data_IF_101747500650
#
_entry.id   IF_101747500650
#
_cell.length_a   1.000
_cell.length_b   1.000
_cell.length_c   1.000
_cell.angle_alpha   90.00
_cell.angle_beta   90.00
_cell.angle_gamma   90.00
#
_symmetry.space_group_name_H-M   'P 1'
#
loop_
_entity.id
_entity.type
_entity.pdbx_description
1 polymer ?
#
# COMPACT_ATOMS: atom_id res chain seq x y z
N UNK A 1 40.54 -64.66 8.39
CA UNK A 1 39.44 -65.20 7.44
C UNK A 1 38.05 -65.47 8.22
N UNK A 2 36.87 -63.97 7.98
CA UNK A 2 36.23 -64.05 7.21
C UNK A 2 34.92 -64.82 7.45
N UNK A 3 33.79 -64.45 7.48
CA UNK A 3 32.52 -65.18 7.11
C UNK A 3 31.40 -64.23 8.24
N UNK A 4 31.00 -63.32 7.08
CA UNK A 4 29.72 -62.53 7.76
C UNK A 4 28.68 -62.76 6.61
N UNK A 5 27.43 -63.71 7.55
CA UNK A 5 26.49 -64.26 7.18
C UNK A 5 25.71 -63.26 5.90
N UNK A 6 25.78 -63.65 4.40
CA UNK A 6 24.98 -62.68 3.67
C UNK A 6 23.50 -63.12 4.35
N UNK A 7 22.81 -61.84 3.95
CA UNK A 7 21.00 -61.38 4.38
C UNK A 7 20.38 -62.59 3.27
N UNK A 8 19.75 -63.68 4.39
CA UNK A 8 19.00 -64.01 3.54
C UNK A 8 17.56 -63.98 3.47
N UNK A 9 17.09 -62.67 2.62
CA UNK A 9 16.09 -62.29 2.03
C UNK A 9 15.55 -63.47 1.42
N UNK A 10 14.12 -63.70 1.55
CA UNK A 10 13.34 -65.00 0.63
C UNK A 10 13.17 -64.17 -0.82
N UNK A 11 13.24 -64.84 -1.46
CA UNK A 11 12.61 -64.26 -3.00
C UNK A 11 11.66 -63.34 -2.76
N UNK A 12 10.54 -63.87 -2.41
CA UNK A 12 9.34 -63.26 -2.22
C UNK A 12 9.02 -61.74 -1.57
N UNK A 13 10.44 -61.72 -0.57
CA UNK A 13 10.53 -60.13 0.25
C UNK A 13 11.26 -59.22 -0.92
N UNK A 14 12.36 -60.30 -1.52
CA UNK A 14 12.96 -58.96 -2.84
C UNK A 14 11.97 -58.47 -3.48
N UNK A 15 11.12 -59.67 -4.34
CA UNK A 15 10.27 -58.92 -5.31
C UNK A 15 9.22 -58.09 -4.39
N UNK A 16 8.76 -58.20 -3.44
CA UNK A 16 7.83 -57.35 -2.51
C UNK A 16 7.95 -55.92 -2.57
N UNK A 17 9.97 -55.69 -1.81
CA UNK A 17 10.95 -54.63 -1.96
C UNK A 17 10.48 -53.15 -3.50
N UNK A 18 11.05 -54.53 -4.78
CA UNK A 18 11.30 -53.98 -5.38
C UNK A 18 9.81 -53.15 -6.15
N UNK A 19 8.45 -54.32 -6.18
CA UNK A 19 7.10 -53.52 -6.67
C UNK A 19 7.12 -52.33 -5.09
N UNK A 20 7.32 -52.32 -4.38
CA UNK A 20 7.30 -51.39 -3.40
C UNK A 20 8.00 -50.32 -3.77
N UNK A 21 9.18 -50.07 -4.27
CA UNK A 21 10.49 -49.72 -4.37
C UNK A 21 9.49 -48.84 -6.41
N UNK A 22 9.29 -49.51 -6.92
CA UNK A 22 8.72 -48.73 -8.32
C UNK A 22 7.18 -48.15 -8.40
N UNK A 23 6.49 -48.78 -6.95
CA UNK A 23 5.15 -47.43 -6.86
C UNK A 23 5.72 -46.13 -6.26
N UNK A 24 6.72 -46.50 -4.94
CA UNK A 24 7.24 -45.02 -4.50
C UNK A 24 8.15 -44.03 -5.85
N UNK A 25 8.93 -45.02 -6.34
CA UNK A 25 9.55 -43.90 -7.61
C UNK A 25 8.51 -43.19 -8.91
N UNK A 26 7.39 -44.34 -9.33
CA UNK A 26 6.60 -43.52 -10.07
C UNK A 26 5.45 -42.63 -9.30
N UNK A 27 5.40 -42.75 -7.91
CA UNK A 27 4.21 -41.81 -7.08
C UNK A 27 5.08 -40.37 -7.61
N UNK A 28 6.58 -40.65 -7.00
CA UNK A 28 7.68 -39.43 -7.24
C UNK A 28 7.67 -38.83 -8.18
N UNK A 29 7.97 -39.40 -9.39
CA UNK A 29 7.98 -39.14 -11.04
C UNK A 29 6.56 -38.09 -11.40
N UNK A 30 5.56 -38.74 -11.06
CA UNK A 30 4.16 -38.21 -11.34
C UNK A 30 3.97 -36.88 -10.56
N UNK A 31 4.74 -36.87 -8.96
CA UNK A 31 4.34 -35.15 -8.58
C UNK A 31 5.71 -34.42 -8.95
N UNK A 32 6.47 -35.03 -9.23
CA UNK A 32 7.37 -34.18 -10.12
C UNK A 32 7.90 -33.46 -11.31
N UNK A 33 6.79 -34.44 -11.82
CA UNK A 33 6.44 -34.08 -13.35
C UNK A 33 5.27 -32.99 -13.10
N UNK A 34 4.01 -33.27 -11.93
CA UNK A 34 3.08 -31.53 -12.27
C UNK A 34 4.08 -30.98 -11.35
N UNK A 35 4.96 -31.19 -10.73
CA UNK A 35 5.35 -29.70 -9.92
C UNK A 35 6.18 -28.86 -10.88
N UNK A 36 6.73 -29.56 -12.08
CA UNK A 36 7.73 -28.83 -13.39
C UNK A 36 6.47 -28.30 -14.31
N UNK A 37 5.42 -29.15 -14.42
CA UNK A 37 4.42 -28.42 -15.51
C UNK A 37 4.25 -27.14 -14.60
N UNK A 38 3.59 -27.42 -13.36
CA UNK A 38 3.11 -25.50 -12.57
C UNK A 38 4.28 -24.68 -12.50
N UNK A 39 5.28 -24.59 -12.47
CA UNK A 39 6.72 -24.01 -12.53
C UNK A 39 7.32 -23.61 -13.40
N UNK A 40 7.29 -24.52 -14.47
CA UNK A 40 8.22 -24.29 -15.83
C UNK A 40 6.97 -23.47 -16.78
N UNK A 41 5.71 -24.44 -16.93
CA UNK A 41 4.73 -24.14 -18.15
C UNK A 41 4.14 -23.33 -17.87
N UNK A 42 3.75 -23.03 -16.69
CA UNK A 42 2.83 -22.43 -15.68
C UNK A 42 3.42 -21.11 -14.97
N UNK A 43 4.49 -21.27 -14.73
CA UNK A 43 4.84 -20.22 -14.15
C UNK A 43 4.69 -18.63 -14.16
N UNK A 44 4.90 -18.03 -15.56
CA UNK A 44 4.75 -17.07 -15.49
C UNK A 44 3.20 -16.36 -15.65
N UNK A 45 2.00 -17.54 -15.76
CA UNK A 45 0.81 -16.88 -15.75
C UNK A 45 -0.04 -17.51 -14.11
N UNK A 46 1.00 -18.19 -13.56
CA UNK A 46 0.58 -18.41 -11.97
C UNK A 46 0.98 -16.73 -10.81
N UNK A 47 2.41 -16.95 -11.74
CA UNK A 47 3.10 -15.11 -10.89
C UNK A 47 2.38 -14.02 -10.90
N UNK A 48 1.55 -14.71 -12.28
CA UNK A 48 1.37 -13.27 -12.74
C UNK A 48 -0.20 -12.62 -11.77
N UNK A 49 -0.83 -13.70 -12.04
CA UNK A 49 -2.03 -13.85 -10.98
C UNK A 49 -1.72 -13.75 -9.21
N UNK A 50 -0.83 -14.41 -8.95
CA UNK A 50 -0.22 -13.98 -7.52
C UNK A 50 0.31 -12.35 -7.13
N UNK A 51 0.58 -11.72 -8.00
CA UNK A 51 0.86 -10.69 -8.11
C UNK A 51 -0.29 -9.81 -7.73
N UNK A 52 -1.52 -10.20 -8.55
CA UNK A 52 -2.89 -9.90 -8.04
C UNK A 52 -3.51 -9.38 -7.06
N UNK A 53 -2.86 -10.67 -5.93
CA UNK A 53 -3.64 -10.78 -4.77
C UNK A 53 -2.83 -10.36 -3.29
N UNK A 54 -2.34 -9.45 -3.39
CA UNK A 54 -1.35 -8.23 -2.23
C UNK A 54 -2.53 -7.51 -1.53
N UNK A 55 -3.18 -8.35 -0.52
CA UNK A 55 -4.07 -6.84 0.31
C UNK A 55 -3.19 -6.41 0.98
N UNK A 56 -3.12 -4.81 0.82
CA UNK A 56 -2.80 -3.79 1.20
C UNK A 56 -3.90 -3.02 2.46
N UNK A 57 -3.02 -3.34 3.48
CA UNK A 57 -4.23 -2.19 4.61
C UNK A 57 -3.54 -1.06 4.71
N UNK A 58 -4.75 -0.34 4.36
CA UNK A 58 -4.60 1.39 4.74
C UNK A 58 -5.21 1.64 5.70
N UNK A 59 -4.22 2.51 6.97
CA UNK A 59 -5.20 2.89 8.28
C UNK A 59 -6.09 4.09 7.53
N UNK A 60 -7.48 4.22 7.83
CA UNK A 60 -7.57 5.37 8.00
C UNK A 60 -8.14 5.83 9.40
N UNK A 61 -7.75 6.73 9.58
CA UNK A 61 -7.55 7.37 11.06
C UNK A 61 -9.08 7.72 11.63
N UNK A 62 -8.83 7.07 12.34
CA UNK A 62 -10.50 8.00 13.21
C UNK A 62 -10.16 9.37 13.76
N UNK A 63 -11.59 10.06 13.99
CA UNK A 63 -12.02 11.63 14.38
C UNK A 63 -11.66 11.44 15.79
N UNK A 64 -10.60 12.08 16.24
CA UNK A 64 -10.36 11.82 17.80
C UNK A 64 -11.50 13.19 18.97
N UNK A 65 -11.83 12.44 19.91
CA UNK A 65 -12.75 13.53 20.89
C UNK A 65 -12.14 14.81 21.27
N UNK A 66 -13.57 15.50 21.51
CA UNK A 66 -13.41 16.89 21.69
C UNK A 66 -12.66 16.85 22.97
N UNK A 67 -11.87 17.94 23.28
CA UNK A 67 -11.28 18.35 24.48
C UNK A 67 -11.75 19.43 25.13
N UNK A 68 -12.69 19.39 26.01
CA UNK A 68 -13.87 20.79 26.53
C UNK A 68 -12.76 21.19 27.89
N UNK A 69 -13.15 22.36 28.31
CA UNK A 69 -13.17 23.26 29.17
C UNK A 69 -14.18 22.51 30.20
N UNK A 70 -13.88 23.24 31.52
CA UNK A 70 -14.49 22.87 32.97
C UNK A 70 -16.22 23.20 32.91
N UNK A 71 -16.48 24.60 31.56
CA UNK A 71 -17.72 24.73 31.49
C UNK A 71 -18.38 24.07 29.99
N UNK A 72 -17.88 22.61 29.52
CA UNK A 72 -18.16 22.38 27.77
C UNK A 72 -17.89 23.06 27.05
N UNK A 73 -16.74 23.93 27.13
CA UNK A 73 -16.38 24.97 26.15
C UNK A 73 -15.39 24.23 25.33
N UNK A 74 -15.11 23.77 23.97
CA UNK A 74 -14.56 23.19 23.45
C UNK A 74 -13.03 23.94 23.12
N UNK A 75 -11.99 23.48 23.89
CA UNK A 75 -10.54 23.95 23.79
C UNK A 75 -9.65 23.28 22.27
N UNK A 76 -10.40 22.23 22.08
CA UNK A 76 -10.17 21.11 20.34
C UNK A 76 -10.62 20.34 20.34
N UNK A 77 -11.52 20.71 19.03
CA UNK A 77 -12.04 20.08 18.12
C UNK A 77 -11.95 19.65 17.20
N UNK A 78 -12.98 19.32 15.81
CA UNK A 78 -12.56 18.76 14.89
C UNK A 78 -13.84 20.14 14.20
N UNK A 79 -13.23 20.41 12.91
CA UNK A 79 -13.93 20.87 12.09
C UNK A 79 -14.23 20.02 10.95
N UNK A 80 -15.51 19.76 9.89
CA UNK A 80 -15.09 19.37 8.60
C UNK A 80 -14.29 20.46 7.41
N UNK A 81 -13.07 20.24 6.80
CA UNK A 81 -12.98 20.79 6.25
C UNK A 81 -12.42 19.91 4.83
N UNK A 82 -12.49 20.68 3.88
CA UNK A 82 -12.26 20.39 2.34
C UNK A 82 -10.82 20.15 2.10
N UNK A 83 -10.17 18.89 2.49
CA UNK A 83 -8.81 18.53 2.14
C UNK A 83 -8.51 18.10 0.57
N UNK A 84 -7.76 18.61 0.45
CA UNK A 84 -6.96 17.77 -0.87
C UNK A 84 -5.78 17.66 -0.69
N UNK A 85 -5.62 16.38 -0.73
CA UNK A 85 -4.64 15.54 -1.10
C UNK A 85 -3.74 14.87 -1.51
N UNK A 86 -2.39 14.23 -1.82
CA UNK A 86 -1.86 13.64 -3.11
C UNK A 86 -1.38 12.79 -2.32
N UNK A 87 -1.46 11.15 -3.46
CA UNK A 87 -1.21 9.98 -3.39
C UNK A 87 0.54 9.55 -3.61
N UNK A 88 1.50 10.14 -2.77
CA UNK A 88 2.82 9.94 -3.04
C UNK A 88 3.39 8.43 -3.94
N UNK A 89 2.39 7.37 -3.60
CA UNK A 89 2.47 6.31 -4.72
C UNK A 89 1.95 5.94 -5.61
N UNK A 90 1.45 6.76 -5.94
CA UNK A 90 0.31 7.07 -7.56
C UNK A 90 1.30 7.92 -8.32
N UNK A 91 1.56 8.92 -7.56
CA UNK A 91 2.55 9.75 -8.56
C UNK A 91 3.78 9.41 -8.70
N UNK A 92 4.41 8.33 -8.10
CA UNK A 92 5.60 8.02 -8.65
C UNK A 92 6.17 6.70 -9.68
N UNK A 93 4.57 6.41 -9.88
CA UNK A 93 4.13 5.57 -11.12
C UNK A 93 4.08 6.17 -12.25
N UNK A 94 3.74 7.13 -12.10
CA UNK A 94 3.68 8.22 -13.62
C UNK A 94 4.70 8.39 -14.32
N UNK A 95 5.11 8.30 -15.30
CA UNK A 95 6.13 8.56 -16.53
C UNK A 95 6.99 10.17 -15.68
N UNK A 96 6.09 10.34 -15.41
CA UNK A 96 7.30 12.04 -14.73
C UNK A 96 6.88 12.22 -13.07
N UNK A 97 6.96 11.38 -12.47
CA UNK A 97 6.74 11.44 -11.48
C UNK A 97 5.83 12.09 -10.72
N UNK A 98 5.04 12.70 -11.79
CA UNK A 98 3.28 13.48 -10.83
C UNK A 98 3.88 14.94 -11.13
N UNK A 99 4.95 15.36 -11.73
CA UNK A 99 5.39 16.55 -12.09
C UNK A 99 4.04 17.29 -13.04
N UNK A 100 3.57 17.34 -13.74
CA UNK A 100 2.60 17.11 -14.76
C UNK A 100 1.24 17.79 -13.70
N UNK A 101 0.78 16.72 -12.99
CA UNK A 101 -0.42 17.00 -12.02
C UNK A 101 -0.09 17.60 -11.00
N UNK A 102 1.08 17.44 -10.22
CA UNK A 102 1.39 18.55 -9.60
C UNK A 102 1.50 20.19 -10.03
N UNK A 103 1.71 19.66 -10.92
CA UNK A 103 2.04 21.61 -11.97
C UNK A 103 -0.04 22.00 -11.82
N UNK A 104 -0.73 21.07 -12.63
CA UNK A 104 -1.81 21.45 -12.68
C UNK A 104 -2.97 22.01 -11.49
N UNK A 105 -2.27 21.03 -10.71
CA UNK A 105 -2.91 20.89 -9.27
C UNK A 105 -2.55 22.66 -8.40
N UNK A 106 -1.31 22.88 -8.63
CA UNK A 106 -0.81 24.09 -7.89
C UNK A 106 -1.84 25.21 -8.70
N UNK A 107 -2.04 25.38 -10.22
CA UNK A 107 -2.65 26.42 -11.11
C UNK A 107 -4.50 26.25 -10.44
N UNK A 108 -5.07 25.30 -9.82
CA UNK A 108 -6.05 25.30 -9.22
C UNK A 108 -5.79 26.09 -8.24
N UNK A 109 -5.18 25.64 -7.24
CA UNK A 109 -4.87 25.71 -5.81
C UNK A 109 -4.56 26.99 -5.10
N UNK A 110 -3.88 27.84 -6.90
CA UNK A 110 -3.12 28.93 -6.80
C UNK A 110 -1.82 29.33 -5.71
N UNK A 111 -1.67 27.76 -5.73
CA UNK A 111 -0.03 27.81 -5.16
C UNK A 111 0.92 27.67 -5.95
N UNK A 112 2.49 28.11 -5.55
CA UNK A 112 3.43 28.11 -6.08
C UNK A 112 3.60 26.33 -6.25
N UNK A 113 4.22 25.96 -7.85
CA UNK A 113 4.18 24.93 -8.29
C UNK A 113 5.37 23.61 -7.19
N UNK A 114 5.95 24.66 -6.71
CA UNK A 114 7.68 24.28 -5.56
C UNK A 114 7.19 24.02 -4.32
N UNK A 115 5.58 25.05 -3.93
CA UNK A 115 5.48 24.76 -2.52
C UNK A 115 4.43 23.50 -2.62
N UNK A 116 4.06 23.18 -3.49
CA UNK A 116 2.92 21.83 -3.66
C UNK A 116 3.80 20.14 -4.13
N UNK A 117 5.18 20.85 -4.68
CA UNK A 117 5.97 19.67 -4.27
C UNK A 117 6.74 19.23 -2.95
N UNK A 118 6.90 20.29 -2.61
CA UNK A 118 7.93 20.63 -1.04
C UNK A 118 6.89 19.86 -0.38
N UNK A 119 5.68 19.86 -0.21
CA UNK A 119 4.68 19.70 0.63
C UNK A 119 4.73 18.17 0.70
N UNK A 120 4.72 17.51 -0.71
CA UNK A 120 4.74 15.83 -1.46
C UNK A 120 5.82 14.90 -0.82
N UNK A 121 6.95 15.79 -0.92
CA UNK A 121 8.33 14.76 -0.30
C UNK A 121 7.96 14.55 1.33
N UNK A 122 8.39 13.18 1.20
CA UNK A 122 8.88 12.72 2.43
C UNK A 122 9.59 13.33 3.76
N UNK A 123 9.86 13.72 4.90
CA UNK A 123 10.77 14.00 5.45
C UNK A 123 12.07 13.12 6.00
N UNK A 124 12.79 13.71 5.13
CA UNK A 124 14.00 13.16 6.15
C UNK A 124 15.44 13.95 6.99
N UNK A 125 16.47 13.26 7.10
CA UNK A 125 17.76 14.04 7.71
C UNK A 125 17.95 14.98 6.94
N UNK A 126 17.92 15.23 5.46
CA UNK A 126 18.15 16.25 4.24
C UNK A 126 17.36 17.19 4.24
N UNK A 127 15.81 16.81 3.84
CA UNK A 127 14.86 17.40 3.43
C UNK A 127 14.26 18.38 3.99
N UNK A 128 14.58 19.76 3.64
CA UNK A 128 14.44 21.22 4.81
C UNK A 128 11.86 20.97 4.33
N UNK A 129 11.74 22.05 5.58
CA UNK A 129 10.60 22.39 5.55
C UNK A 129 10.44 23.19 4.64
N UNK A 130 9.14 22.47 4.09
CA UNK A 130 8.37 21.67 4.24
C UNK A 130 8.09 20.02 3.79
N UNK A 131 7.57 19.19 4.50
CA UNK A 131 7.78 17.90 4.11
C UNK A 131 7.03 16.93 4.84
N UNK A 132 6.08 16.15 4.72
CA UNK A 132 5.17 15.23 4.98
C UNK A 132 6.23 13.88 6.14
N UNK A 133 5.54 14.03 7.44
CA UNK A 133 6.34 13.15 8.27
C UNK A 133 5.65 11.71 8.58
N UNK A 134 4.54 11.78 7.75
CA UNK A 134 4.04 10.19 7.97
C UNK A 134 4.42 9.47 7.47
N UNK A 135 3.50 8.19 6.94
CA UNK A 135 3.69 7.08 5.95
C UNK A 135 3.99 7.23 4.46
N UNK A 136 4.53 6.96 3.30
CA UNK A 136 4.70 6.98 2.32
C UNK A 136 3.16 6.64 1.31
N UNK A 137 2.43 5.48 2.18
CA UNK A 137 1.26 5.28 1.60
C UNK A 137 0.24 5.65 2.21
N UNK A 138 0.12 7.09 3.18
CA UNK A 138 -0.82 7.65 3.47
C UNK A 138 -0.93 9.12 2.13
N UNK A 139 -2.64 9.13 2.24
CA UNK A 139 -2.56 10.07 1.45
C UNK A 139 -1.98 11.98 1.83
N UNK A 140 -1.03 12.60 1.54
CA UNK A 140 -0.36 13.62 1.96
C UNK A 140 -1.10 14.99 1.60
N UNK A 141 -1.79 15.24 2.82
CA UNK A 141 -2.69 16.90 2.84
C UNK A 141 -1.72 17.53 2.29
N UNK A 142 -2.39 18.23 0.93
CA UNK A 142 -1.56 19.49 0.26
C UNK A 142 -1.89 20.72 0.95
N UNK A 143 -3.31 21.19 1.24
CA UNK A 143 -3.69 22.07 1.92
C UNK A 143 -5.27 21.45 2.84
N UNK A 144 -5.72 22.13 3.89
CA UNK A 144 -7.12 21.69 4.04
C UNK A 144 -7.88 22.96 4.23
N UNK A 145 -7.37 24.15 3.41
CA UNK A 145 -8.21 25.35 3.21
C UNK A 145 -8.64 25.51 1.48
N UNK A 146 -8.89 24.21 1.00
CA UNK A 146 -9.37 24.29 -0.36
C UNK A 146 -11.19 25.01 -0.38
N UNK A 147 -11.19 25.89 -1.39
CA UNK A 147 -12.82 25.78 -1.57
C UNK A 147 -13.45 24.95 -2.63
N UNK A 148 -15.11 25.12 -1.87
CA UNK A 148 -15.71 23.95 -3.03
C UNK A 148 -15.35 24.17 -3.98
N UNK A 149 -15.34 25.33 -4.67
CA UNK A 149 -15.03 25.36 -6.33
C UNK A 149 -13.84 24.69 -6.80
N UNK A 150 -12.24 24.86 -6.28
CA UNK A 150 -11.15 24.30 -6.65
C UNK A 150 -11.83 22.74 -6.37
N UNK A 151 -12.07 22.17 -4.90
CA UNK A 151 -12.50 20.79 -5.00
C UNK A 151 -13.37 19.97 -5.91
N UNK A 152 -14.17 20.78 -6.51
CA UNK A 152 -15.21 19.93 -7.63
C UNK A 152 -14.55 20.03 -8.67
N UNK A 153 -13.54 20.90 -8.68
CA UNK A 153 -12.91 21.19 -9.76
C UNK A 153 -11.86 19.74 -10.62
N UNK A 154 -11.12 19.79 -9.12
CA UNK A 154 -10.43 18.24 -8.92
C UNK A 154 -11.26 16.88 -9.33
N UNK A 155 -12.19 16.74 -8.66
CA UNK A 155 -13.30 16.06 -8.63
C UNK A 155 -13.86 15.62 -10.06
N UNK A 156 -14.33 16.48 -10.42
CA UNK A 156 -14.79 16.76 -11.70
C UNK A 156 -13.72 16.20 -12.98
N UNK A 157 -12.73 16.38 -12.83
CA UNK A 157 -11.65 16.14 -13.89
C UNK A 157 -10.55 14.90 -13.17
N UNK A 158 -10.94 14.24 -12.74
CA UNK A 158 -9.95 12.92 -11.62
C UNK A 158 -9.22 12.24 -13.05
N UNK A 159 -9.29 12.24 -14.25
CA UNK A 159 -8.78 12.31 -15.46
C UNK A 159 -7.17 12.50 -15.13
N UNK A 160 -7.85 13.85 -15.39
CA UNK A 160 -6.72 15.42 -15.05
C UNK A 160 -5.64 15.07 -14.23
N UNK A 161 -6.35 14.87 -12.31
CA UNK A 161 -5.39 14.53 -11.39
C UNK A 161 -5.07 13.01 -10.99
N UNK A 162 -5.05 12.12 -11.93
CA UNK A 162 -4.92 11.24 -10.88
C UNK A 162 -3.75 10.92 -10.02
N UNK A 163 -4.30 10.43 -9.02
CA UNK A 163 -3.54 10.57 -7.41
C UNK A 163 -3.51 11.95 -6.48
N UNK A 164 -4.62 12.13 -6.81
CA UNK A 164 -5.17 13.35 -6.17
C UNK A 164 -6.67 13.37 -5.46
N UNK A 165 -6.77 13.43 -4.73
CA UNK A 165 -7.90 13.47 -3.91
C UNK A 165 -8.58 15.18 -3.42
N UNK A 166 -9.84 14.83 -3.27
CA UNK A 166 -10.19 16.19 -2.69
C UNK A 166 -11.61 15.31 -1.80
N UNK A 167 -11.45 15.22 -0.58
CA UNK A 167 -12.87 15.24 0.49
C UNK A 167 -13.06 15.75 1.33
N UNK A 168 -14.17 15.93 2.51
CA UNK A 168 -14.41 16.59 3.61
C UNK A 168 -13.36 15.83 4.46
N UNK A 169 -12.68 15.95 5.17
CA UNK A 169 -12.01 15.59 5.94
C UNK A 169 -12.33 16.07 7.44
N UNK A 170 -12.11 15.63 8.40
CA UNK A 170 -12.27 16.06 9.85
C UNK A 170 -10.84 16.94 10.44
N UNK A 171 -10.58 18.38 10.52
CA UNK A 171 -9.28 18.65 10.73
C UNK A 171 -9.64 19.08 12.10
N UNK A 172 -7.82 18.87 13.01
CA UNK A 172 -8.43 19.65 14.35
C UNK A 172 -8.22 21.15 14.13
N UNK A 173 -9.11 21.79 14.94
CA UNK A 173 -9.61 22.92 15.38
C UNK A 173 -8.97 23.31 16.62
N UNK A 174 -8.29 23.94 16.61
CA UNK A 174 -8.05 24.46 18.31
C UNK A 174 -8.85 25.58 18.92
N UNK A 175 -9.74 26.12 19.42
CA UNK A 175 -10.32 26.98 19.96
C UNK A 175 -9.59 27.62 20.73
N UNK A 176 -9.51 28.95 20.78
CA UNK A 176 -8.89 29.72 21.78
C UNK A 176 -9.90 29.56 23.26
N UNK A 177 -9.04 30.05 24.99
CA UNK A 177 -10.15 29.30 25.54
C UNK A 177 -11.33 30.75 25.82
N UNK A 178 -12.65 30.40 26.05
CA UNK A 178 -13.78 31.48 26.03
C UNK A 178 -13.35 32.29 27.13
N UNK A 179 -13.33 33.71 26.68
CA UNK A 179 -13.21 34.64 27.56
C UNK A 179 -14.02 34.12 28.59
N UNK A 180 -13.38 34.17 29.85
CA UNK A 180 -14.15 34.26 31.06
C UNK A 180 -15.26 35.20 31.31
#
# INVERSE_FOLDING_TARGET
MSNIPETGRTQRVQIRLIVIQVLVFSLLLTLGGRLWYLQIRNGDEYTAEAAGNGVQQVVQPAVRGSILDARGVPLADNETRLVVSASRTELLKMKDDGVGVLTRLADVLDMKVQDVRDKVRLCDSKTPQPCWNGSPYQPIPVTDEATTQQALQIRERAEDFPGITAEPTAVRRYAAPGKA
#
